data_IF_086563767038
#
_entry.id   IF_086563767038
#
_cell.length_a   1.000
_cell.length_b   1.000
_cell.length_c   1.000
_cell.angle_alpha   90.00
_cell.angle_beta   90.00
_cell.angle_gamma   90.00
#
_symmetry.space_group_name_H-M   'P 1'
#
loop_
_entity.id
_entity.type
_entity.pdbx_description
1 polymer ?
#
# COMPACT_ATOMS: atom_id res chain seq x y z
N UNK A 1 2.53 -16.83 3.41
CA UNK A 1 3.18 -15.09 3.57
C UNK A 1 3.91 -14.92 2.91
N UNK A 2 3.47 -14.25 1.91
CA UNK A 2 4.72 -13.43 0.59
C UNK A 2 5.37 -12.55 1.44
N UNK A 3 6.82 -13.17 1.40
CA UNK A 3 8.25 -12.33 1.73
C UNK A 3 8.03 -10.80 1.10
N UNK A 4 7.86 -9.87 1.54
CA UNK A 4 8.09 -8.52 0.83
C UNK A 4 9.24 -8.30 0.19
N UNK A 5 9.97 -8.92 -0.87
CA UNK A 5 10.64 -8.29 -1.72
C UNK A 5 11.54 -7.24 -1.39
N UNK A 6 12.74 -7.41 -0.47
CA UNK A 6 13.80 -6.88 -0.41
C UNK A 6 14.28 -5.92 -1.59
N UNK A 7 13.85 -5.08 -1.96
CA UNK A 7 14.42 -4.10 -2.82
C UNK A 7 16.24 -4.55 -2.95
N UNK A 8 16.71 -5.01 -4.02
CA UNK A 8 18.11 -5.41 -3.97
C UNK A 8 19.01 -3.92 -5.06
N UNK A 9 18.07 -3.24 -5.29
CA UNK A 9 18.69 -1.87 -5.63
C UNK A 9 19.07 -0.72 -4.95
N UNK A 10 19.01 -1.42 -3.63
CA UNK A 10 19.39 -0.11 -2.59
C UNK A 10 18.54 1.69 -2.49
N UNK A 11 19.40 2.33 -2.34
CA UNK A 11 18.70 3.66 -2.00
C UNK A 11 18.16 4.61 -3.72
N UNK A 12 18.84 3.80 -4.68
CA UNK A 12 18.41 4.05 -6.12
C UNK A 12 17.18 3.55 -6.22
N UNK A 13 15.85 3.43 -5.65
CA UNK A 13 14.74 2.74 -6.15
C UNK A 13 14.15 3.60 -6.84
N UNK A 14 13.55 3.65 -7.89
CA UNK A 14 12.57 4.66 -8.34
C UNK A 14 10.86 3.90 -8.42
N UNK A 15 10.69 3.87 -7.90
CA UNK A 15 8.82 3.55 -7.32
C UNK A 15 8.07 4.04 -8.39
N UNK A 16 7.22 3.37 -9.26
CA UNK A 16 5.86 3.27 -10.21
C UNK A 16 5.41 3.18 -9.78
N UNK A 17 4.31 3.94 -9.81
CA UNK A 17 2.62 3.88 -9.76
C UNK A 17 2.35 2.71 -10.33
N UNK A 18 1.79 1.66 -9.87
CA UNK A 18 1.06 0.56 -10.72
C UNK A 18 -0.75 0.94 -10.42
N UNK A 19 -1.03 0.67 -9.08
CA UNK A 19 -2.47 1.13 -9.45
C UNK A 19 -3.06 1.57 -7.74
N UNK A 20 -4.24 2.18 -7.76
CA UNK A 20 -4.66 2.56 -6.45
C UNK A 20 -5.32 1.35 -6.09
N UNK A 21 -5.67 1.49 -4.47
CA UNK A 21 -6.08 0.19 -4.16
C UNK A 21 -7.36 1.23 -2.15
N UNK A 22 -8.22 0.24 -2.31
CA UNK A 22 -9.01 1.01 -1.46
C UNK A 22 -8.95 -0.06 -0.01
N UNK A 23 -8.14 0.00 1.24
CA UNK A 23 -8.25 -0.17 1.85
C UNK A 23 -9.50 -0.27 3.09
N UNK A 24 -9.72 -1.12 3.30
CA UNK A 24 -11.15 -1.02 4.43
C UNK A 24 -10.57 -1.45 5.65
N UNK A 25 -10.24 -1.09 7.13
CA UNK A 25 -9.90 -1.62 8.37
C UNK A 25 -11.14 -1.55 9.07
N UNK A 26 -11.70 -2.94 9.72
CA UNK A 26 -12.70 -2.71 10.52
C UNK A 26 -12.09 -3.42 11.93
N UNK A 27 -12.53 -2.41 12.74
CA UNK A 27 -12.37 -2.12 14.04
C UNK A 27 -13.18 -2.55 14.70
N UNK A 28 -13.29 -3.57 15.26
CA UNK A 28 -14.49 -4.33 16.62
C UNK A 28 -13.98 -4.18 17.73
N UNK A 29 -14.72 -2.56 18.21
CA UNK A 29 -14.80 -2.27 19.63
C UNK A 29 -15.70 -3.24 20.66
N UNK A 30 -15.70 -3.34 22.09
CA UNK A 30 -16.82 -3.54 22.99
C UNK A 30 -18.00 -2.27 22.62
N UNK A 31 -17.54 -1.34 22.19
CA UNK A 31 -19.10 -0.42 21.73
C UNK A 31 -19.27 -0.36 20.29
N UNK A 32 -18.67 -1.08 19.46
CA UNK A 32 -19.62 -1.48 18.18
C UNK A 32 -18.51 -1.31 17.11
N UNK A 33 -18.33 -1.65 16.28
CA UNK A 33 -17.43 -1.78 14.77
C UNK A 33 -17.41 -0.69 14.47
N UNK A 34 -16.32 0.13 14.39
CA UNK A 34 -15.44 1.08 13.45
C UNK A 34 -15.18 0.20 12.17
N UNK A 35 -15.24 1.14 11.17
CA UNK A 35 -14.96 0.84 9.87
C UNK A 35 -14.36 2.08 8.73
N UNK A 36 -13.15 2.34 9.14
CA UNK A 36 -12.25 3.34 8.22
C UNK A 36 -11.48 2.65 6.84
N UNK A 37 -12.30 3.46 5.64
CA UNK A 37 -12.09 3.04 4.69
C UNK A 37 -10.58 4.47 4.49
N UNK A 38 -9.60 3.63 3.28
CA UNK A 38 -8.38 4.22 3.15
C UNK A 38 -7.85 4.21 1.92
N UNK A 39 -7.91 5.08 1.02
CA UNK A 39 -7.37 4.69 -0.23
C UNK A 39 -5.51 4.72 -0.49
N UNK A 40 -4.94 4.13 -1.07
CA UNK A 40 -3.88 3.82 -0.85
C UNK A 40 -3.29 3.78 -2.47
N UNK A 41 -2.01 3.67 -2.67
CA UNK A 41 -1.11 3.28 -4.16
C UNK A 41 -0.73 2.39 -3.96
N UNK A 42 -0.69 1.16 -4.62
CA UNK A 42 0.48 0.52 -4.79
C UNK A 42 1.59 0.95 -5.66
N UNK A 43 2.85 0.87 -5.12
CA UNK A 43 3.95 1.73 -6.22
C UNK A 43 4.72 -0.04 -6.50
N UNK A 44 5.44 0.07 -7.80
CA UNK A 44 6.51 -0.95 -7.86
C UNK A 44 7.54 -0.35 -8.34
N UNK A 45 8.95 -1.34 -7.71
CA UNK A 45 9.92 -1.14 -8.15
C UNK A 45 10.60 -1.88 -9.05
N UNK A 46 11.59 -1.23 -10.12
CA UNK A 46 12.30 -1.95 -10.92
C UNK A 46 12.33 -3.20 -10.70
N UNK A 47 12.95 -3.34 -9.68
CA UNK A 47 13.40 -4.89 -8.88
C UNK A 47 11.99 -5.83 -8.99
N UNK A 48 11.18 -5.29 -8.82
CA UNK A 48 9.96 -6.38 -8.98
C UNK A 48 9.16 -6.21 -7.15
N UNK A 49 9.83 -5.07 -6.25
CA UNK A 49 9.52 -5.10 -4.68
C UNK A 49 7.96 -4.15 -5.17
N UNK A 50 6.81 -4.61 -3.96
CA UNK A 50 5.83 -3.68 -3.75
C UNK A 50 5.85 -3.14 -2.98
N UNK A 51 5.49 -2.18 -3.28
CA UNK A 51 5.12 -0.83 -1.85
C UNK A 51 3.21 -0.35 -1.68
N UNK A 52 3.28 -0.10 -0.59
CA UNK A 52 2.02 0.49 -0.26
C UNK A 52 1.90 2.10 0.14
N UNK A 53 1.28 3.28 -0.89
CA UNK A 53 1.59 4.80 -0.63
C UNK A 53 0.27 5.40 -0.56
N UNK A 54 0.77 6.72 -0.86
CA UNK A 54 -0.69 7.39 -0.85
C UNK A 54 -0.85 7.07 -2.30
N UNK A 55 -2.37 7.07 -2.69
CA UNK A 55 -3.00 6.81 -3.90
C UNK A 55 -2.39 8.35 -4.98
N UNK A 56 -2.58 8.32 -5.90
CA UNK A 56 -2.40 9.17 -6.89
C UNK A 56 -3.48 10.03 -7.52
N UNK A 57 -4.68 9.07 -7.24
CA UNK A 57 -6.02 10.24 -7.26
C UNK A 57 -6.32 10.54 -6.12
N UNK A 58 -5.79 12.19 -5.78
CA UNK A 58 -6.43 12.72 -4.16
C UNK A 58 -7.86 12.46 -4.27
N UNK A 59 -8.41 12.36 -3.79
CA UNK A 59 -10.07 12.60 -3.57
C UNK A 59 -10.01 13.55 -2.29
#
# INVERSE_FOLDING_TARGET
MSAAVKCALGAKHKWEWLKDVTNMTATITREGAVRKLSRRGIYKCASGAERQGSARSGL
#
